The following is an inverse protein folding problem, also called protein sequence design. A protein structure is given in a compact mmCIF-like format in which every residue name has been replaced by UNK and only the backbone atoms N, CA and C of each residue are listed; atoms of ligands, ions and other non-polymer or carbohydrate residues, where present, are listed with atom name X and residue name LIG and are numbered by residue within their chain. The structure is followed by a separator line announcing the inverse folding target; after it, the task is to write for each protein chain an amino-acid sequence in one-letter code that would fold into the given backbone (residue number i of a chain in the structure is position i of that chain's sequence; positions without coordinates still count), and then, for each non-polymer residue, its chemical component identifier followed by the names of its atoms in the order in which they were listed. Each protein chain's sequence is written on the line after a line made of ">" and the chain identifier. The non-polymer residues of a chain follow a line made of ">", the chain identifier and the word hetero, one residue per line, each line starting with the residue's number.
data_IF_295812671582
#
_entry.id   IF_295812671582
#
_cell.length_a   1.000
_cell.length_b   1.000
_cell.length_c   1.000
_cell.angle_alpha   90.00
_cell.angle_beta   90.00
_cell.angle_gamma   90.00
#
_symmetry.space_group_name_H-M   'P 1'
#
loop_
_entity.id
_entity.type
_entity.pdbx_description
1 polymer ?
#
# COMPACT_ATOMS: atom_id res chain seq x y z
N UNK A 1 20.31 19.54 -16.44
CA UNK A 1 21.19 20.68 -17.19
C UNK A 1 19.03 20.87 -17.88
N UNK A 2 18.92 22.07 -17.86
CA UNK A 2 17.76 22.34 -18.50
C UNK A 2 17.74 22.31 -20.27
N UNK A 3 16.54 21.54 -20.74
CA UNK A 3 16.49 21.38 -22.08
C UNK A 3 15.45 22.59 -22.96
N UNK A 4 15.29 22.74 -24.29
CA UNK A 4 14.17 23.24 -24.76
C UNK A 4 13.26 21.93 -25.55
N UNK A 5 11.98 22.04 -24.95
CA UNK A 5 10.82 21.28 -25.74
C UNK A 5 9.85 22.26 -26.20
N UNK A 6 9.75 21.35 -27.25
CA UNK A 6 8.09 21.99 -27.94
C UNK A 6 6.83 21.51 -27.18
N UNK A 7 6.39 22.57 -26.29
CA UNK A 7 4.97 22.49 -25.37
C UNK A 7 3.57 22.77 -26.19
N UNK A 8 2.82 22.21 -25.86
CA UNK A 8 1.11 22.71 -25.91
C UNK A 8 1.21 24.22 -24.98
N UNK A 9 0.61 25.45 -25.77
CA UNK A 9 0.03 26.61 -24.59
C UNK A 9 -1.37 26.56 -25.28
N UNK A 10 -2.05 27.03 -24.16
CA UNK A 10 -3.50 27.11 -24.05
C UNK A 10 -3.98 28.78 -23.91
N UNK A 11 -4.38 29.33 -24.93
CA UNK A 11 -4.98 30.84 -24.61
C UNK A 11 -6.47 30.81 -24.31
N UNK A 12 -6.80 30.70 -23.47
CA UNK A 12 -8.27 31.06 -22.91
C UNK A 12 -9.00 32.56 -23.46
N UNK A 13 -10.03 32.58 -23.89
CA UNK A 13 -10.98 33.76 -24.02
C UNK A 13 -12.46 33.35 -24.01
N UNK A 14 -12.48 33.45 -22.89
CA UNK A 14 -14.04 33.55 -22.64
C UNK A 14 -14.00 31.74 -22.56
N UNK A 15 -15.27 31.42 -23.50
CA UNK A 15 -15.59 30.17 -23.86
C UNK A 15 -14.60 29.72 -24.87
N UNK A 16 -13.93 30.06 -25.47
CA UNK A 16 -12.62 29.92 -26.73
C UNK A 16 -11.19 29.81 -25.85
N UNK A 17 -10.96 28.24 -26.25
CA UNK A 17 -9.89 27.63 -26.02
C UNK A 17 -9.04 28.07 -27.37
N UNK A 18 -7.75 28.72 -27.58
CA UNK A 18 -6.98 28.87 -28.81
C UNK A 18 -5.45 27.99 -28.21
N UNK A 19 -5.34 27.05 -29.03
CA UNK A 19 -3.37 25.97 -28.99
C UNK A 19 -2.64 26.77 -29.94
N UNK A 20 -1.82 27.20 -28.79
CA UNK A 20 -0.82 27.46 -30.13
C UNK A 20 0.89 26.76 -29.25
N UNK A 21 1.82 26.39 -30.14
CA UNK A 21 2.81 26.15 -29.73
C UNK A 21 4.16 26.83 -29.16
N UNK A 22 4.31 26.22 -28.15
CA UNK A 22 5.47 27.44 -27.83
C UNK A 22 6.99 26.23 -27.54
N UNK A 23 8.00 27.14 -27.24
CA UNK A 23 9.39 26.57 -27.51
C UNK A 23 10.09 26.59 -25.71
N UNK A 24 9.74 25.82 -24.75
CA UNK A 24 10.41 26.35 -23.52
C UNK A 24 11.75 25.83 -22.83
N UNK A 25 12.00 26.56 -22.23
CA UNK A 25 13.27 25.81 -21.01
C UNK A 25 12.89 25.26 -20.29
N UNK A 26 13.00 23.78 -19.51
CA UNK A 26 12.73 23.48 -18.55
C UNK A 26 13.41 21.70 -18.47
N UNK A 27 12.83 21.51 -17.62
CA UNK A 27 12.82 19.54 -17.36
C UNK A 27 11.60 18.61 -17.25
N UNK A 28 12.07 17.64 -18.02
CA UNK A 28 10.69 16.76 -17.91
C UNK A 28 10.33 16.18 -16.10
N UNK A 29 9.45 16.14 -15.80
CA UNK A 29 9.12 15.84 -14.61
C UNK A 29 9.45 14.56 -13.94
N UNK A 30 10.02 13.80 -14.62
CA UNK A 30 10.22 12.33 -14.40
C UNK A 30 11.78 12.98 -13.50
N UNK A 31 12.87 14.00 -14.13
CA UNK A 31 14.09 14.45 -13.93
C UNK A 31 13.94 15.71 -13.33
N UNK A 32 13.06 16.29 -13.05
CA UNK A 32 12.63 17.32 -12.17
C UNK A 32 12.24 16.68 -10.88
N UNK A 33 11.47 15.55 -10.69
CA UNK A 33 10.97 15.35 -9.63
C UNK A 33 12.62 14.41 -8.82
N UNK A 34 12.79 13.83 -9.53
CA UNK A 34 14.02 13.21 -9.26
C UNK A 34 15.16 14.28 -8.92
N UNK A 35 15.65 14.86 -8.89
CA UNK A 35 16.36 16.30 -8.40
C UNK A 35 15.94 17.00 -7.19
N UNK A 36 14.47 17.13 -7.31
CA UNK A 36 13.79 18.16 -6.50
C UNK A 36 12.87 17.18 -5.30
N UNK A 37 12.80 16.21 -5.13
CA UNK A 37 12.23 15.16 -4.07
C UNK A 37 11.41 16.17 -2.76
N UNK A 38 11.95 16.97 -2.57
CA UNK A 38 11.07 17.89 -1.51
C UNK A 38 10.36 18.89 -1.95
N UNK A 39 9.44 18.80 -2.93
CA UNK A 39 8.21 19.98 -3.68
C UNK A 39 7.55 20.62 -2.13
N UNK A 40 7.28 22.19 -2.27
CA UNK A 40 6.37 23.15 -1.17
C UNK A 40 4.91 22.00 -1.43
N UNK A 41 4.17 21.77 -1.01
CA UNK A 41 3.10 20.80 -0.34
C UNK A 41 2.01 21.56 -1.57
N UNK A 42 2.03 22.94 -1.49
CA UNK A 42 0.81 23.85 -2.10
C UNK A 42 1.23 24.08 -3.84
N UNK A 43 2.61 24.00 -4.38
CA UNK A 43 2.99 23.24 -5.35
C UNK A 43 2.68 22.17 -6.00
N UNK A 44 3.05 21.21 -5.51
CA UNK A 44 2.64 19.76 -6.04
C UNK A 44 1.18 19.62 -6.25
N UNK A 45 0.58 20.35 -5.31
CA UNK A 45 -1.07 20.53 -5.38
C UNK A 45 -1.76 20.89 -6.65
N UNK A 46 -0.59 22.56 -6.88
CA UNK A 46 -1.08 23.31 -7.92
C UNK A 46 -0.62 22.35 -9.13
N UNK A 47 0.77 21.69 -9.18
CA UNK A 47 1.05 20.93 -10.39
C UNK A 47 -0.37 20.19 -10.87
N UNK A 48 -0.86 19.14 -9.49
CA UNK A 48 -1.97 18.63 -10.03
C UNK A 48 -3.00 19.24 -10.67
N UNK A 49 -3.46 20.51 -10.26
CA UNK A 49 -4.45 21.35 -10.93
C UNK A 49 -4.15 21.69 -11.87
N UNK A 50 -2.93 21.99 -12.79
CA UNK A 50 -2.43 22.43 -13.50
C UNK A 50 -2.38 21.59 -14.86
N UNK A 51 -2.24 20.39 -14.55
CA UNK A 51 -2.23 19.16 -15.45
C UNK A 51 -3.70 18.94 -15.46
N UNK A 52 -4.74 19.03 -14.74
CA UNK A 52 -5.93 18.44 -15.03
C UNK A 52 -6.52 19.75 -16.22
N UNK A 53 -6.21 21.17 -15.79
CA UNK A 53 -6.50 22.18 -16.68
C UNK A 53 -5.95 21.97 -17.89
N UNK A 54 -4.61 21.79 -18.33
CA UNK A 54 -4.41 21.96 -19.98
C UNK A 54 -4.54 20.53 -20.50
N UNK A 55 -4.92 19.44 -19.85
CA UNK A 55 -5.96 18.63 -20.24
C UNK A 55 -7.14 19.26 -20.65
N UNK A 56 -8.06 19.08 -20.24
CA UNK A 56 -9.26 19.94 -20.00
C UNK A 56 -9.25 21.57 -21.45
N UNK A 57 -7.93 22.06 -21.34
CA UNK A 57 -7.65 22.88 -22.91
C UNK A 57 -7.32 22.01 -24.09
N UNK A 58 -6.36 21.17 -23.98
CA UNK A 58 -6.46 20.43 -24.95
C UNK A 58 -7.35 19.92 -25.86
N UNK A 59 -8.57 18.98 -24.66
CA UNK A 59 -9.83 18.72 -25.39
C UNK A 59 -10.31 19.71 -25.81
N UNK A 60 -10.78 20.55 -25.61
CA UNK A 60 -11.60 21.64 -25.86
C UNK A 60 -11.10 22.60 -27.35
N UNK A 61 -9.28 22.47 -27.07
CA UNK A 61 -9.03 22.77 -28.81
C UNK A 61 -9.04 21.52 -29.78
N UNK A 62 -9.11 20.63 -29.31
CA UNK A 62 -8.55 19.37 -29.85
C UNK A 62 -10.15 18.96 -30.18
N UNK A 63 -11.41 19.28 -30.08
CA UNK A 63 -12.57 18.67 -30.34
C UNK A 63 -13.16 17.69 -29.78
N UNK A 64 -12.48 17.63 -28.35
CA UNK A 64 -12.77 16.51 -27.33
C UNK A 64 -11.62 15.93 -28.16
N UNK A 65 -11.09 15.47 -28.49
CA UNK A 65 -9.65 14.47 -28.17
C UNK A 65 -9.00 14.54 -27.02
N UNK A 66 -8.50 13.85 -26.72
CA UNK A 66 -7.67 13.37 -25.68
C UNK A 66 -6.14 13.61 -25.71
N UNK A 67 -5.37 13.65 -24.75
CA UNK A 67 -4.09 13.83 -25.36
C UNK A 67 -3.27 12.35 -25.17
N UNK A 68 -3.98 11.61 -24.80
CA UNK A 68 -3.58 9.92 -24.69
C UNK A 68 -2.36 9.79 -24.31
N UNK A 69 -0.91 10.33 -24.36
CA UNK A 69 0.45 10.37 -23.55
C UNK A 69 0.62 10.61 -22.40
N UNK A 70 -0.35 10.84 -21.61
CA UNK A 70 0.17 11.19 -20.38
C UNK A 70 0.53 10.82 -19.36
N UNK A 71 1.96 10.76 -19.04
CA UNK A 71 3.12 10.46 -18.01
C UNK A 71 4.28 11.69 -18.10
N UNK A 72 5.18 10.84 -17.23
CA UNK A 72 6.26 11.66 -16.19
C UNK A 72 7.37 12.18 -17.11
N UNK A 73 7.36 12.01 -18.75
CA UNK A 73 8.13 11.98 -19.80
C UNK A 73 7.70 13.10 -20.44
N UNK A 74 6.07 13.33 -20.52
CA UNK A 74 4.71 13.89 -21.49
C UNK A 74 4.76 15.69 -20.83
N UNK A 75 5.22 15.64 -19.49
CA UNK A 75 5.08 16.94 -18.60
C UNK A 75 6.52 17.81 -18.48
N UNK A 76 6.60 18.80 -18.91
CA UNK A 76 7.26 19.90 -18.68
C UNK A 76 7.57 20.93 -17.36
N UNK A 77 8.42 20.96 -16.48
CA UNK A 77 8.47 21.93 -15.47
C UNK A 77 9.03 23.00 -16.06
N UNK A 78 8.55 24.11 -16.09
CA UNK A 78 9.48 25.41 -16.48
C UNK A 78 10.67 25.87 -15.59
N UNK A 79 10.76 26.91 -15.61
CA UNK A 79 11.98 27.63 -14.51
C UNK A 79 11.01 28.42 -13.86
N UNK A 80 9.90 28.88 -14.01
CA UNK A 80 8.77 29.28 -12.93
C UNK A 80 7.72 27.92 -12.31
N UNK A 81 8.36 27.05 -12.64
CA UNK A 81 7.54 25.89 -12.03
C UNK A 81 6.28 26.09 -12.22
N UNK A 82 6.08 26.13 -13.74
CA UNK A 82 4.60 25.74 -14.40
C UNK A 82 5.22 24.82 -15.20
N UNK A 83 3.81 23.86 -15.47
CA UNK A 83 3.51 22.52 -16.03
C UNK A 83 3.31 22.76 -17.60
N UNK A 84 3.88 22.31 -18.63
CA UNK A 84 3.24 22.77 -20.07
C UNK A 84 3.28 20.80 -20.47
N UNK A 85 2.16 20.81 -21.17
CA UNK A 85 2.27 19.21 -22.09
C UNK A 85 2.83 19.34 -22.94
N UNK A 86 3.40 18.17 -23.27
CA UNK A 86 4.43 18.15 -24.18
C UNK A 86 3.99 17.98 -25.46
N UNK A 87 4.57 18.48 -26.85
CA UNK A 87 4.05 17.93 -27.82
C UNK A 87 4.85 16.70 -28.66
N UNK A 88 3.91 15.32 -28.56
CA UNK A 88 4.85 14.23 -29.03
C UNK A 88 4.68 14.17 -30.60
N UNK A 89 3.74 14.95 -31.17
CA UNK A 89 4.18 15.36 -32.54
C UNK A 89 5.25 15.90 -32.97
N UNK A 90 6.04 16.70 -32.63
CA UNK A 90 7.01 17.27 -32.92
C UNK A 90 8.33 16.89 -32.81
N UNK A 91 9.07 17.29 -33.98
CA UNK A 91 10.64 16.26 -34.41
C UNK A 91 11.40 16.52 -32.93
N UNK A 92 11.18 17.87 -32.72
CA UNK A 92 12.33 18.05 -31.81
C UNK A 92 12.10 17.02 -30.07
N UNK A 93 11.19 16.52 -29.90
CA UNK A 93 10.72 15.58 -29.05
C UNK A 93 10.68 14.07 -29.55
N UNK A 94 11.25 14.27 -30.32
CA UNK A 94 11.43 12.27 -30.60
C UNK A 94 11.68 11.41 -29.87
N UNK A 95 13.02 12.20 -29.26
CA UNK A 95 13.72 11.29 -28.23
C UNK A 95 13.07 11.12 -26.98
N UNK A 96 12.42 11.98 -26.80
CA UNK A 96 11.36 12.03 -25.53
C UNK A 96 10.36 11.15 -25.56
N UNK A 97 9.77 11.13 -27.47
CA UNK A 97 8.89 9.92 -27.29
C UNK A 97 9.08 8.63 -27.49
N UNK A 98 10.38 8.41 -27.45
CA UNK A 98 11.10 7.04 -27.59
C UNK A 98 10.85 6.47 -26.35
N UNK A 99 11.48 7.02 -25.44
CA UNK A 99 11.25 6.99 -23.47
C UNK A 99 9.78 6.70 -23.64
N UNK A 100 8.70 7.68 -23.35
CA UNK A 100 7.34 7.23 -23.21
C UNK A 100 6.84 5.89 -24.05
N UNK A 101 7.61 5.63 -24.97
CA UNK A 101 7.37 4.20 -25.40
C UNK A 101 7.58 2.97 -25.22
N UNK A 102 8.21 3.28 -24.58
CA UNK A 102 9.39 1.98 -23.60
C UNK A 102 8.26 1.21 -22.52
N UNK A 103 8.46 0.06 -23.01
CA UNK A 103 7.51 -1.30 -22.40
C UNK A 103 6.91 -0.53 -20.91
N UNK A 104 8.49 -0.77 -19.97
CA UNK A 104 7.62 -0.04 -18.80
C UNK A 104 7.11 1.09 -17.99
N UNK A 105 7.36 1.85 -19.16
CA UNK A 105 6.18 3.37 -19.18
C UNK A 105 5.02 3.27 -19.91
N UNK A 106 4.76 2.17 -20.56
CA UNK A 106 3.63 1.99 -21.13
C UNK A 106 2.65 1.17 -20.31
N UNK A 107 3.29 -0.15 -19.38
CA UNK A 107 2.83 -0.75 -18.59
C UNK A 107 1.70 -0.03 -17.54
N UNK A 108 2.71 0.57 -17.18
CA UNK A 108 2.09 2.11 -15.88
C UNK A 108 1.20 2.89 -16.26
N UNK A 109 1.14 3.82 -17.44
CA UNK A 109 0.64 4.71 -17.51
C UNK A 109 -0.47 4.60 -19.19
N UNK A 110 -0.67 3.43 -19.64
CA UNK A 110 -1.14 3.33 -20.78
C UNK A 110 -2.51 2.65 -20.39
N UNK A 111 -3.92 3.09 -20.80
CA UNK A 111 -4.81 2.27 -20.06
C UNK A 111 -5.51 1.14 -20.33
N UNK A 112 -5.65 0.19 -20.19
CA UNK A 112 -5.47 -1.12 -21.05
C UNK A 112 -6.50 -1.45 -22.18
N UNK A 113 -6.53 -1.84 -23.05
CA UNK A 113 -7.66 -1.99 -23.86
C UNK A 113 -8.95 -2.95 -23.61
N UNK A 114 -8.59 -3.82 -22.71
CA UNK A 114 -9.94 -4.74 -21.94
C UNK A 114 -10.71 -4.24 -20.94
N UNK A 115 -10.78 -2.75 -20.81
CA UNK A 115 -11.30 -2.00 -19.50
C UNK A 115 -12.29 -1.39 -20.47
N UNK A 116 -13.00 -1.74 -21.20
CA UNK A 116 -14.18 -1.28 -22.11
C UNK A 116 -15.33 -1.18 -22.36
N UNK A 117 -15.62 -1.88 -20.44
CA UNK A 117 -16.94 -1.27 -20.32
C UNK A 117 -16.94 0.42 -20.06
N UNK A 118 -17.62 1.09 -21.31
CA UNK A 118 -17.95 2.35 -21.29
C UNK A 118 -17.31 3.53 -21.03
N UNK A 119 -16.10 3.64 -21.95
CA UNK A 119 -15.26 4.96 -21.35
C UNK A 119 -14.44 5.21 -22.03
N UNK A 120 -14.74 6.45 -23.06
CA UNK A 120 -14.13 7.18 -24.38
C UNK A 120 -12.84 7.38 -23.94
N UNK A 121 -12.18 8.73 -24.76
CA UNK A 121 -10.76 8.96 -25.19
C UNK A 121 -10.35 9.61 -23.33
N UNK A 122 -11.97 10.56 -23.15
CA UNK A 122 -11.42 10.98 -22.01
C UNK A 122 -10.61 10.10 -20.82
N UNK A 123 -11.62 8.66 -20.74
CA UNK A 123 -11.29 7.85 -19.49
C UNK A 123 -9.60 7.46 -19.68
N UNK A 124 -8.88 7.53 -20.77
CA UNK A 124 -7.57 7.13 -20.93
C UNK A 124 -6.77 8.38 -20.26
N UNK A 125 -7.26 9.28 -20.64
CA UNK A 125 -6.51 10.70 -19.71
C UNK A 125 -6.72 11.04 -18.83
N UNK A 126 -7.67 10.37 -18.13
CA UNK A 126 -7.85 10.31 -16.59
C UNK A 126 -7.48 9.40 -16.24
N UNK A 127 -6.67 7.85 -16.63
CA UNK A 127 -6.43 7.03 -16.12
C UNK A 127 -4.70 7.55 -16.49
N UNK A 128 -4.32 8.14 -17.12
CA UNK A 128 -2.66 8.77 -17.30
C UNK A 128 -2.66 9.70 -16.03
N UNK A 129 -3.55 10.62 -15.89
CA UNK A 129 -3.95 11.67 -15.22
C UNK A 129 -3.30 11.03 -13.41
N UNK A 130 -4.25 9.95 -13.40
CA UNK A 130 -4.27 9.38 -11.75
C UNK A 130 -2.95 8.78 -11.36
N UNK A 131 -2.79 7.70 -12.33
CA UNK A 131 -1.13 7.30 -12.81
C UNK A 131 0.12 8.27 -12.61
N UNK A 132 0.03 9.26 -12.89
CA UNK A 132 1.04 10.55 -13.13
C UNK A 132 0.66 11.10 -11.95
N UNK A 133 -0.19 11.60 -11.06
CA UNK A 133 -0.16 11.89 -9.69
C UNK A 133 0.06 10.49 -8.79
N UNK A 134 -0.52 9.30 -8.65
CA UNK A 134 0.60 8.10 -8.12
C UNK A 134 2.07 8.70 -8.27
N UNK A 135 2.52 8.81 -9.42
CA UNK A 135 4.06 8.78 -9.94
C UNK A 135 4.82 9.60 -8.71
N UNK A 136 4.27 11.09 -9.20
CA UNK A 136 4.74 12.59 -8.09
C UNK A 136 4.37 12.24 -6.53
N UNK A 137 3.59 11.66 -6.14
CA UNK A 137 3.64 11.03 -4.48
C UNK A 137 4.40 10.08 -3.92
N UNK A 138 4.64 8.95 -5.28
CA UNK A 138 5.55 7.79 -4.61
C UNK A 138 7.22 8.06 -5.38
N UNK A 139 7.46 9.75 -5.74
CA UNK A 139 8.65 9.81 -5.75
C UNK A 139 9.28 11.38 -5.25
N UNK A 140 8.10 12.03 -4.66
CA UNK A 140 8.48 13.23 -3.82
C UNK A 140 7.96 12.86 -2.20
N UNK A 141 8.81 13.68 -1.30
CA UNK A 141 7.83 14.27 -0.09
C UNK A 141 7.71 15.68 0.38
N UNK A 142 6.16 16.07 -0.04
CA UNK A 142 5.58 17.47 0.07
C UNK A 142 6.35 17.92 1.69
N UNK A 143 6.72 19.10 1.12
CA UNK A 143 7.07 19.93 2.52
C UNK A 143 5.77 21.02 2.85
N UNK A 144 4.90 20.65 3.86
CA UNK A 144 4.89 20.16 4.68
C UNK A 144 4.09 18.21 4.33
N UNK A 145 4.39 17.60 4.95
CA UNK A 145 3.85 16.16 4.63
C UNK A 145 2.73 16.14 4.75
N UNK A 146 1.89 15.14 3.75
CA UNK A 146 0.48 15.54 3.32
C UNK A 146 -0.06 14.71 5.51
N UNK A 147 -1.12 15.13 5.69
CA UNK A 147 -1.54 14.61 6.32
C UNK A 147 -2.74 13.28 5.98
N UNK A 148 -2.95 12.17 6.83
CA UNK A 148 -3.58 11.38 6.71
C UNK A 148 -4.88 11.31 5.97
N UNK A 149 -5.62 12.55 6.36
CA UNK A 149 -6.86 12.76 5.46
C UNK A 149 -6.50 13.44 4.43
N UNK A 150 -5.55 13.81 3.95
CA UNK A 150 -5.00 14.20 2.73
C UNK A 150 -4.64 13.19 1.38
N UNK A 151 -4.36 11.76 2.16
CA UNK A 151 -3.55 11.03 1.77
C UNK A 151 -4.41 10.15 1.48
N UNK A 152 -5.75 9.89 2.06
CA UNK A 152 -6.68 8.91 1.77
C UNK A 152 -7.69 9.73 0.99
N UNK A 153 -7.46 11.14 0.90
CA UNK A 153 -8.41 11.98 -0.26
C UNK A 153 -7.47 11.67 -1.68
N UNK A 154 -6.16 11.62 -1.99
CA UNK A 154 -5.58 11.20 -2.75
C UNK A 154 -6.00 10.00 -2.95
N UNK A 155 -5.54 9.17 -2.19
CA UNK A 155 -5.82 7.50 -2.81
C UNK A 155 -7.44 7.15 -3.56
N UNK A 156 -8.39 8.31 -2.55
CA UNK A 156 -9.98 8.18 -3.63
C UNK A 156 -9.76 8.68 -4.97
N UNK A 157 -8.91 9.79 -5.19
CA UNK A 157 -9.13 10.61 -6.30
C UNK A 157 -8.18 9.39 -7.23
N UNK A 158 -7.42 8.97 -6.99
CA UNK A 158 -6.21 8.57 -7.99
C UNK A 158 -6.99 7.10 -8.35
N UNK A 159 -7.81 6.06 -7.15
CA UNK A 159 -8.60 5.26 -7.46
C UNK A 159 -10.22 5.37 -8.71
N UNK A 160 -10.37 6.66 -8.49
CA UNK A 160 -11.62 7.22 -9.25
C UNK A 160 -11.12 7.48 -10.19
N UNK A 161 -9.89 7.56 -10.58
CA UNK A 161 -9.21 8.39 -11.86
C UNK A 161 -8.76 6.94 -12.64
N UNK A 162 -8.49 5.43 -12.09
CA UNK A 162 -7.67 4.46 -12.87
C UNK A 162 -8.80 3.69 -12.96
N UNK A 163 -10.12 3.81 -12.42
CA UNK A 163 -11.50 2.80 -12.76
C UNK A 163 -11.51 1.59 -11.64
N UNK A 164 -10.93 1.94 -10.58
CA UNK A 164 -10.59 1.14 -9.93
C UNK A 164 -12.14 0.92 -8.26
N UNK A 165 -12.64 2.03 -8.76
CA UNK A 165 -14.11 2.48 -7.23
C UNK A 165 -15.38 2.25 -9.09
N UNK A 166 -16.27 1.48 -8.64
CA UNK A 166 -17.54 1.56 -9.29
C UNK A 166 -18.17 2.86 -10.29
N UNK A 167 -17.56 3.70 -9.68
CA UNK A 167 -17.96 4.97 -9.98
C UNK A 167 -16.77 6.03 -10.04
N UNK A 168 -16.24 5.98 -11.11
CA UNK A 168 -15.36 6.79 -11.98
C UNK A 168 -15.82 8.22 -12.40
N UNK A 169 -14.55 9.07 -12.48
CA UNK A 169 -15.11 10.10 -13.04
C UNK A 169 -15.47 10.39 -14.68
N UNK A 170 -16.13 11.44 -14.60
CA UNK A 170 -16.71 11.36 -15.52
C UNK A 170 -16.34 12.72 -16.14
N UNK A 171 -15.47 13.42 -16.17
CA UNK A 171 -14.57 14.86 -16.17
C UNK A 171 -13.76 15.08 -15.54
N UNK A 172 -12.78 15.88 -16.20
CA UNK A 172 -11.25 16.61 -15.55
C UNK A 172 -12.01 17.61 -14.26
N UNK A 173 -13.54 18.41 -14.59
CA UNK A 173 -13.58 19.23 -13.49
C UNK A 173 -13.65 18.54 -11.93
N UNK A 174 -14.39 17.42 -12.18
CA UNK A 174 -14.72 16.23 -10.89
C UNK A 174 -13.43 15.98 -10.37
N UNK A 175 -12.40 15.91 -11.20
CA UNK A 175 -11.23 15.35 -10.10
C UNK A 175 -10.69 16.51 -9.46
N UNK A 176 -10.72 18.01 -10.45
CA UNK A 176 -10.49 19.16 -9.72
C UNK A 176 -11.00 19.38 -8.19
N UNK A 177 -12.37 19.35 -8.16
CA UNK A 177 -12.93 19.60 -7.07
C UNK A 177 -12.76 18.80 -6.16
N UNK A 178 -12.69 17.36 -6.07
CA UNK A 178 -12.20 16.68 -5.49
C UNK A 178 -10.78 16.56 -5.43
N UNK A 179 -10.12 17.05 -5.00
CA UNK A 179 -8.50 17.56 -5.05
C UNK A 179 -8.56 18.71 -3.60
N UNK A 180 -7.92 17.92 -2.20
CA UNK A 180 -7.17 18.89 -1.33
C UNK A 180 -7.38 20.33 -1.71
N UNK A 181 -7.65 20.87 -1.25
CA UNK A 181 -7.80 22.56 -1.11
C UNK A 181 -6.72 22.66 -0.14
N UNK A 182 -5.16 22.95 -0.62
CA UNK A 182 -4.06 23.54 0.40
C UNK A 182 -3.90 25.18 0.10
N UNK A 183 -4.63 25.70 1.34
CA UNK A 183 -4.01 27.53 1.28
C UNK A 183 -2.54 27.41 1.63
N UNK A 184 -1.91 27.73 0.84
CA UNK A 184 -0.20 28.28 0.54
C UNK A 184 -0.74 29.33 1.92
N UNK A 185 -0.01 28.80 3.21
CA UNK A 185 0.72 30.06 3.72
C UNK A 185 1.55 30.59 2.70
N UNK A 186 1.58 31.55 2.21
CA UNK A 186 2.26 32.50 1.67
C UNK A 186 3.35 32.95 2.49
N UNK A 187 4.80 31.90 2.42
CA UNK A 187 6.06 32.49 2.92
C UNK A 187 6.75 33.31 1.77
N UNK A 188 6.40 34.49 2.05
CA UNK A 188 6.95 35.48 2.18
C UNK A 188 8.10 35.15 2.21
N UNK A 189 9.28 35.37 1.27
CA UNK A 189 11.13 35.11 1.71
C UNK A 189 11.58 35.83 3.03
N UNK A 190 10.84 35.40 4.68
CA UNK A 190 11.53 36.21 5.27
C UNK A 190 12.85 35.29 5.90
N UNK A 191 13.97 36.34 5.35
CA UNK A 191 15.03 35.59 5.37
C UNK A 191 15.44 35.23 7.09
N UNK A 192 15.86 33.95 7.38
CA UNK A 192 16.73 33.80 8.41
C UNK A 192 16.92 34.93 9.43
N UNK A 193 15.82 35.12 10.40
CA UNK A 193 15.51 36.25 11.13
C UNK A 193 14.31 35.95 12.28
N UNK A 194 13.77 34.78 12.15
CA UNK A 194 12.75 34.64 13.07
C UNK A 194 12.79 33.46 14.05
N UNK A 195 13.77 33.02 14.03
CA UNK A 195 14.46 31.94 14.84
C UNK A 195 14.92 32.46 16.05
N UNK A 196 15.83 33.85 16.22
CA UNK A 196 16.45 34.13 17.08
C UNK A 196 15.37 35.03 18.47
N UNK A 197 14.05 35.42 17.88
CA UNK A 197 13.10 35.74 18.89
C UNK A 197 12.86 35.04 19.71
N UNK A 198 12.43 33.95 19.78
CA UNK A 198 11.85 32.52 20.55
C UNK A 198 13.24 31.59 21.49
N UNK A 199 14.27 32.23 21.29
CA UNK A 199 15.34 31.72 22.08
C UNK A 199 15.59 32.64 23.62
N UNK A 200 14.96 34.54 23.33
CA UNK A 200 15.29 35.17 24.05
C UNK A 200 13.82 34.91 25.12
N UNK A 201 12.88 33.97 25.15
CA UNK A 201 11.82 34.12 26.08
C UNK A 201 12.41 33.14 26.85
N UNK A 202 13.00 31.94 26.74
CA UNK A 202 13.46 30.96 27.16
C UNK A 202 14.29 31.30 28.35
N UNK A 203 14.55 32.27 28.42
CA UNK A 203 16.21 32.81 29.47
C UNK A 203 15.95 33.78 30.70
N UNK A 204 14.42 34.13 30.82
CA UNK A 204 13.74 34.58 31.87
C UNK A 204 13.01 33.85 32.78
N UNK A 205 12.31 32.64 32.42
CA UNK A 205 12.14 31.62 33.39
C UNK A 205 12.76 30.88 34.27
N UNK A 206 14.29 31.15 34.27
CA UNK A 206 14.90 30.27 35.03
C UNK A 206 15.41 30.89 35.90
N UNK A 207 14.59 31.92 36.30
CA UNK A 207 14.85 32.77 38.07
C UNK A 207 13.83 32.94 38.94
N UNK A 208 12.78 32.39 39.85
CA UNK A 208 12.49 32.44 40.50
C UNK A 208 12.42 31.18 41.11
N UNK A 209 12.74 31.22 42.85
CA UNK A 209 12.33 29.99 43.85
C UNK A 209 11.00 29.31 44.51
N UNK A 210 11.08 28.16 44.45
CA UNK A 210 10.27 27.08 45.54
C UNK A 210 9.33 27.98 46.43
N UNK A 211 8.20 27.58 46.72
CA UNK A 211 7.36 27.38 47.70
C UNK A 211 5.81 27.39 47.37
N UNK A 212 4.39 26.42 47.57
CA UNK A 212 4.40 25.37 48.54
C UNK A 212 3.36 24.29 48.04
N UNK A 213 3.32 23.24 48.69
CA UNK A 213 1.93 22.02 48.43
C UNK A 213 0.83 23.07 48.75
N UNK A 214 -0.19 22.17 47.99
CA UNK A 214 -1.25 21.57 48.34
C UNK A 214 -2.00 21.13 47.73
N UNK A 215 -2.55 19.55 47.77
CA UNK A 215 -4.28 19.23 47.56
C UNK A 215 -4.36 18.43 46.15
N UNK A 216 -4.86 17.40 46.16
CA UNK A 216 -4.95 16.22 45.33
C UNK A 216 -6.51 16.73 44.57
N UNK A 217 -6.63 16.28 43.54
CA UNK A 217 -7.76 16.11 42.43
C UNK A 217 -7.10 15.88 41.11
N UNK A 218 -7.94 14.47 40.97
CA UNK A 218 -8.56 13.97 39.28
C UNK A 218 -7.16 13.87 38.62
N UNK A 219 -6.21 12.61 38.51
CA UNK A 219 -5.54 12.39 36.89
C UNK A 219 -6.33 10.61 37.74
N UNK A 220 -7.41 10.50 36.90
CA UNK A 220 -8.29 8.92 36.62
C UNK A 220 -8.88 9.19 35.38
N UNK A 221 -8.55 9.25 34.38
CA UNK A 221 -9.25 9.37 33.23
C UNK A 221 -8.51 9.63 31.75
N UNK A 222 -7.24 9.25 31.69
CA UNK A 222 -6.52 9.15 30.82
C UNK A 222 -5.53 8.04 30.34
N UNK A 223 -5.86 7.18 31.54
CA UNK A 223 -4.99 5.79 31.58
C UNK A 223 -5.64 4.54 30.38
N UNK A 224 -7.11 4.66 30.61
CA UNK A 224 -7.65 3.79 29.85
C UNK A 224 -8.00 3.62 28.49
N UNK A 225 -7.94 5.31 27.98
CA UNK A 225 -8.20 5.02 26.67
C UNK A 225 -6.29 5.19 25.72
N UNK A 226 -5.33 5.07 26.37
CA UNK A 226 -4.39 4.65 25.28
C UNK A 226 -4.07 3.82 24.80
N UNK A 227 -4.05 2.37 25.96
CA UNK A 227 -4.15 0.83 25.58
C UNK A 227 -4.89 0.22 24.55
N UNK A 228 -6.32 0.83 24.76
CA UNK A 228 -7.41 0.40 23.67
C UNK A 228 -7.17 1.34 21.99
N UNK A 229 -6.50 2.27 22.23
CA UNK A 229 -5.84 3.10 20.98
C UNK A 229 -4.97 1.99 20.50
N UNK A 230 -3.72 2.04 21.13
CA UNK A 230 -2.73 1.13 20.44
C UNK A 230 -2.86 -0.05 20.03
N UNK A 231 -3.78 -0.97 20.75
CA UNK A 231 -4.27 -2.28 20.13
C UNK A 231 -5.38 -2.09 18.88
N UNK A 232 -5.88 -0.83 18.56
CA UNK A 232 -6.58 -0.96 17.52
C UNK A 232 -5.79 -0.45 16.00
N UNK A 233 -4.90 0.28 16.79
CA UNK A 233 -3.76 1.22 15.78
C UNK A 233 -2.79 -0.29 15.19
N UNK A 234 -2.61 -1.57 15.97
CA UNK A 234 -1.77 -2.50 14.97
C UNK A 234 -2.71 -3.50 14.38
N UNK A 235 -3.83 -3.59 14.86
CA UNK A 235 -5.33 -3.66 13.39
C UNK A 235 -5.46 -3.44 12.42
N UNK A 236 -5.08 -2.03 12.24
CA UNK A 236 -4.85 -1.14 11.58
C UNK A 236 -3.52 -0.87 10.57
N UNK A 237 -2.81 -0.92 11.05
CA UNK A 237 -1.42 -0.90 10.29
C UNK A 237 -1.33 -1.75 9.44
N UNK A 238 -1.59 -3.23 9.45
CA UNK A 238 -2.01 -4.52 8.13
C UNK A 238 -2.72 -4.19 7.09
N UNK A 239 -3.43 -3.07 6.82
CA UNK A 239 -4.38 -2.89 6.19
C UNK A 239 -4.14 -1.54 5.21
N UNK A 240 -3.33 -1.27 4.94
CA UNK A 240 -2.70 0.06 4.01
C UNK A 240 -1.13 0.52 2.99
N UNK A 241 -1.19 -0.73 2.71
CA UNK A 241 -0.75 -0.60 1.65
C UNK A 241 -1.44 -0.67 -0.10
N UNK A 242 -2.65 0.30 -0.05
CA UNK A 242 -3.62 0.19 -1.13
C UNK A 242 -2.67 0.95 -2.50
N UNK A 243 -1.88 0.30 -3.46
CA UNK A 243 -1.87 0.75 -4.37
C UNK A 243 -2.49 -0.11 -5.14
N UNK A 244 -3.48 1.06 -5.77
CA UNK A 244 -4.46 0.83 -6.87
C UNK A 244 -5.46 -0.46 -7.09
N UNK A 245 -6.51 -0.22 -6.44
CA UNK A 245 -7.79 -1.17 -7.07
C UNK A 245 -7.77 -1.30 -8.78
N UNK A 246 -7.05 -2.33 -9.56
CA UNK A 246 -7.71 -2.88 -10.86
C UNK A 246 -8.38 -4.12 -10.02
N UNK A 247 -9.59 -4.25 -10.56
CA UNK A 247 -10.30 -5.52 -10.08
C UNK A 247 -9.77 -6.72 -10.99
N UNK A 248 -8.61 -6.69 -10.67
CA UNK A 248 -8.47 -8.43 -10.86
C UNK A 248 -9.46 -9.49 -10.55
N UNK A 249 -9.89 -10.73 -11.28
CA UNK A 249 -10.51 -11.56 -10.82
C UNK A 249 -9.13 -12.28 -9.55
N UNK A 250 -9.70 -13.09 -8.79
CA UNK A 250 -9.03 -14.00 -7.61
C UNK A 250 -7.67 -14.86 -8.69
N UNK A 251 -8.22 -15.21 -9.48
CA UNK A 251 -7.44 -16.38 -10.72
C UNK A 251 -6.81 -15.01 -11.47
N UNK A 252 -7.15 -13.93 -11.78
CA UNK A 252 -6.10 -12.88 -12.68
C UNK A 252 -4.65 -12.52 -11.93
N UNK A 253 -5.35 -12.40 -10.78
CA UNK A 253 -3.84 -11.64 -9.29
C UNK A 253 -3.27 -12.84 -9.66
N UNK A 254 -3.38 -14.64 -9.30
CA UNK A 254 -2.53 -15.53 -9.07
C UNK A 254 -1.90 -15.50 -9.96
N UNK A 255 -2.40 -15.23 -11.48
CA UNK A 255 -2.18 -15.51 -12.60
C UNK A 255 -0.75 -14.40 -12.99
N UNK A 256 -0.66 -13.06 -12.46
CA UNK A 256 -0.14 -11.92 -12.54
C UNK A 256 1.00 -11.55 -11.38
N UNK A 257 0.59 -12.59 -10.54
CA UNK A 257 1.64 -12.69 -9.36
C UNK A 257 2.57 -14.08 -9.99
N UNK A 258 2.19 -15.12 -10.03
CA UNK A 258 2.73 -15.71 -10.65
C UNK A 258 4.14 -15.75 -11.74
N UNK A 259 3.43 -15.25 -12.96
CA UNK A 259 4.20 -14.19 -13.93
C UNK A 259 5.35 -13.68 -13.46
N UNK A 260 5.13 -12.46 -12.25
CA UNK A 260 5.83 -11.43 -11.71
C UNK A 260 6.83 -12.15 -11.02
N UNK A 261 6.79 -13.91 -10.22
CA UNK A 261 7.88 -13.97 -9.91
C UNK A 261 8.44 -15.04 -11.06
N UNK A 262 8.15 -15.69 -11.87
CA UNK A 262 9.02 -15.82 -13.32
C UNK A 262 9.70 -14.87 -13.86
N UNK A 263 8.96 -13.63 -14.16
CA UNK A 263 10.13 -12.42 -14.95
C UNK A 263 11.15 -11.89 -13.92
N UNK A 264 11.11 -11.87 -12.34
CA UNK A 264 12.54 -11.69 -11.65
C UNK A 264 13.38 -12.94 -11.79
N UNK A 265 12.86 -14.61 -12.10
CA UNK A 265 13.76 -15.65 -11.76
C UNK A 265 14.32 -15.49 -13.29
N UNK A 266 13.97 -14.92 -14.54
CA UNK A 266 14.37 -14.57 -16.03
C UNK A 266 15.40 -13.72 -15.73
N UNK A 267 15.45 -12.37 -15.37
CA UNK A 267 16.73 -11.51 -14.84
C UNK A 267 17.83 -12.36 -14.52
N UNK A 268 17.71 -13.46 -14.40
CA UNK A 268 18.82 -14.25 -14.09
C UNK A 268 20.08 -13.33 -13.10
N UNK A 269 19.73 -12.54 -11.80
CA UNK A 269 20.66 -11.65 -11.36
C UNK A 269 20.51 -12.76 -9.99
N UNK A 270 21.34 -11.83 -9.07
CA UNK A 270 21.41 -12.26 -7.43
C UNK A 270 19.88 -11.65 -6.78
N UNK A 271 20.47 -10.17 -7.14
CA UNK A 271 18.78 -9.64 -6.88
C UNK A 271 17.73 -10.07 -7.34
N UNK A 272 17.45 -10.79 -8.60
CA UNK A 272 16.29 -11.03 -9.00
C UNK A 272 15.74 -12.26 -8.36
N UNK A 273 16.76 -12.88 -7.75
CA UNK A 273 16.76 -14.30 -7.29
C UNK A 273 15.81 -14.29 -5.42
N UNK A 274 17.03 -12.95 -4.99
CA UNK A 274 16.66 -12.71 -4.18
C UNK A 274 15.00 -11.74 -3.22
N UNK A 275 14.97 -11.54 -4.73
CA UNK A 275 13.18 -10.86 -4.67
C UNK A 275 12.40 -12.01 -4.88
N UNK A 276 12.51 -13.26 -5.70
CA UNK A 276 11.70 -14.24 -5.66
C UNK A 276 11.81 -14.88 -4.48
N UNK A 277 12.78 -15.20 -3.53
CA UNK A 277 12.97 -15.87 -2.45
C UNK A 277 11.68 -15.36 -1.20
N UNK A 278 12.09 -13.55 -1.12
CA UNK A 278 11.09 -13.11 -0.15
C UNK A 278 9.97 -13.10 -0.74
N UNK A 279 9.39 -12.59 -1.58
CA UNK A 279 8.09 -12.46 -2.40
C UNK A 279 7.08 -14.03 -2.28
N UNK A 280 8.56 -14.69 -2.74
CA UNK A 280 7.54 -16.00 -2.37
C UNK A 280 7.13 -17.22 -1.24
N UNK A 281 8.21 -16.87 -0.63
CA UNK A 281 8.00 -17.12 0.90
C UNK A 281 6.91 -16.42 1.62
N UNK A 282 6.82 -15.18 1.62
CA UNK A 282 5.42 -14.05 1.89
C UNK A 282 3.99 -15.28 1.83
N UNK A 283 4.09 -15.15 -0.15
CA UNK A 283 2.93 -15.73 -0.29
C UNK A 283 3.06 -17.26 -0.57
N UNK A 284 3.64 -17.94 0.27
CA UNK A 284 3.68 -19.34 0.50
C UNK A 284 2.79 -19.40 1.87
N UNK A 285 3.57 -18.68 2.86
CA UNK A 285 2.74 -18.00 4.28
C UNK A 285 1.05 -18.31 3.81
N UNK A 286 0.80 -17.29 3.11
CA UNK A 286 -0.39 -16.42 3.04
C UNK A 286 -1.68 -17.42 2.34
N UNK A 287 -0.97 -18.33 1.58
CA UNK A 287 -1.80 -19.24 0.94
C UNK A 287 -2.02 -20.43 1.79
N UNK A 288 -0.83 -20.62 2.53
CA UNK A 288 -1.26 -21.54 3.62
C UNK A 288 -2.18 -21.30 4.80
N UNK A 289 -1.81 -20.57 5.25
CA UNK A 289 -3.03 -19.77 6.10
C UNK A 289 -4.41 -19.89 5.67
N UNK A 290 -4.84 -19.45 4.47
CA UNK A 290 -5.87 -19.09 3.87
C UNK A 290 -6.54 -20.65 3.56
N UNK A 291 -5.90 -21.69 3.07
CA UNK A 291 -6.13 -23.14 2.53
C UNK A 291 -6.42 -23.66 4.31
N UNK A 292 -5.40 -23.40 5.10
CA UNK A 292 -5.99 -24.45 6.23
C UNK A 292 -7.05 -23.99 7.03
N UNK A 293 -7.38 -22.88 7.04
CA UNK A 293 -8.58 -22.44 7.77
C UNK A 293 -9.72 -22.42 6.82
N UNK A 294 -9.64 -22.80 5.59
CA UNK A 294 -10.69 -23.19 4.83
C UNK A 294 -10.99 -24.86 4.47
N UNK A 295 -9.69 -25.22 5.08
CA UNK A 295 -9.82 -26.89 5.04
C UNK A 295 -10.24 -27.19 6.43
N UNK A 296 -10.00 -26.48 7.22
CA UNK A 296 -10.54 -26.27 8.73
C UNK A 296 -12.44 -26.24 8.46
N UNK A 297 -12.73 -25.33 7.85
CA UNK A 297 -14.16 -24.78 7.60
C UNK A 297 -14.88 -26.14 6.68
N UNK A 298 -14.23 -26.71 5.54
CA UNK A 298 -14.56 -27.56 5.34
C UNK A 298 -14.50 -29.23 5.49
N UNK A 299 -13.98 -29.42 6.85
CA UNK A 299 -13.98 -30.52 7.57
C UNK A 299 -12.68 -31.55 7.04
N UNK A 300 -12.09 -30.77 6.32
CA UNK A 300 -11.13 -31.73 5.69
C UNK A 300 -9.52 -31.49 6.44
N UNK A 301 -10.09 -32.64 7.63
CA UNK A 301 -8.96 -32.76 8.78
C UNK A 301 -7.45 -32.96 8.72
N UNK A 302 -7.52 -33.74 7.67
CA UNK A 302 -6.03 -34.13 7.24
C UNK A 302 -5.14 -32.65 6.50
N UNK A 303 -5.82 -32.73 5.52
CA UNK A 303 -5.35 -31.63 4.67
C UNK A 303 -4.89 -30.29 5.85
N UNK A 304 -5.92 -29.75 6.44
CA UNK A 304 -5.94 -28.98 7.65
C UNK A 304 -4.58 -29.23 8.34
N UNK A 305 -4.01 -30.27 9.19
CA UNK A 305 -3.44 -30.88 10.02
C UNK A 305 -1.99 -30.18 9.00
N UNK A 306 -2.14 -30.77 7.61
CA UNK A 306 -0.52 -30.71 7.05
C UNK A 306 -0.77 -29.58 6.51
N UNK A 307 -1.45 -28.46 6.02
CA UNK A 307 -1.64 -27.45 5.81
C UNK A 307 -0.49 -26.49 7.38
N UNK A 308 -1.47 -26.51 8.36
CA UNK A 308 -0.94 -25.75 9.49
C UNK A 308 0.80 -26.41 10.00
N UNK A 309 0.44 -27.79 9.80
CA UNK A 309 2.37 -28.37 9.87
C UNK A 309 3.08 -27.73 8.99
N UNK A 310 3.16 -27.32 7.93
CA UNK A 310 3.81 -26.57 7.30
C UNK A 310 3.69 -25.31 7.61
N UNK A 311 2.57 -24.30 7.94
CA UNK A 311 3.22 -23.03 8.68
C UNK A 311 3.57 -23.26 9.89
N UNK A 312 3.42 -24.17 10.50
CA UNK A 312 4.34 -24.05 12.09
C UNK A 312 5.61 -24.10 11.45
N UNK A 313 6.00 -25.00 10.38
CA UNK A 313 7.59 -24.75 9.79
C UNK A 313 8.19 -23.42 9.78
N UNK A 314 7.25 -22.90 8.72
CA UNK A 314 8.16 -21.64 7.99
C UNK A 314 7.20 -20.02 8.44
N UNK A 315 6.85 -20.48 9.49
CA UNK A 315 6.75 -19.13 9.93
C UNK A 315 7.61 -18.19 10.52
N UNK A 316 7.32 -16.79 10.56
CA UNK A 316 7.98 -16.35 11.37
C UNK A 316 7.97 -15.49 12.84
N UNK A 317 6.79 -15.08 12.74
CA UNK A 317 5.98 -15.03 13.91
C UNK A 317 5.44 -15.78 14.81
N UNK A 318 5.62 -15.65 15.85
CA UNK A 318 5.58 -16.25 17.17
C UNK A 318 4.05 -16.57 17.33
N UNK A 319 3.51 -15.80 17.44
CA UNK A 319 2.28 -15.61 17.66
C UNK A 319 1.01 -16.36 16.68
N UNK A 320 1.87 -16.46 15.58
CA UNK A 320 0.57 -16.91 14.31
C UNK A 320 1.62 -18.41 14.52
N UNK A 321 2.95 -19.26 14.47
CA UNK A 321 3.56 -20.40 15.03
C UNK A 321 2.60 -20.85 16.23
N UNK A 322 2.01 -20.18 16.70
CA UNK A 322 1.63 -20.46 17.94
C UNK A 322 0.20 -20.75 17.82
N UNK A 323 -0.60 -19.83 17.24
CA UNK A 323 -2.18 -20.04 16.91
C UNK A 323 -1.78 -21.25 15.75
N UNK A 324 -0.85 -21.36 14.39
CA UNK A 324 -1.28 -22.56 13.51
C UNK A 324 -1.32 -23.91 14.34
N UNK A 325 -0.13 -24.11 15.13
CA UNK A 325 0.21 -25.42 15.86
C UNK A 325 -1.01 -25.61 17.36
N UNK A 326 -1.90 -24.63 17.90
CA UNK A 326 -2.58 -24.92 18.95
C UNK A 326 -3.78 -25.58 17.73
N UNK A 327 -3.59 -24.92 16.39
CA UNK A 327 -4.96 -25.42 15.61
C UNK A 327 -4.42 -26.67 15.30
N UNK A 328 -3.29 -27.45 14.69
CA UNK A 328 -3.00 -28.50 14.85
C UNK A 328 -3.38 -29.65 15.51
N UNK A 329 -2.59 -29.30 17.16
CA UNK A 329 -3.13 -30.01 17.80
C UNK A 329 -4.71 -30.14 18.63
N UNK A 330 -5.22 -29.35 18.38
CA UNK A 330 -6.74 -29.49 18.31
C UNK A 330 -7.45 -30.77 17.47
N UNK A 331 -6.76 -30.62 16.07
CA UNK A 331 -7.28 -31.56 14.83
C UNK A 331 -7.21 -32.60 15.13
N UNK A 332 -5.50 -32.79 15.38
CA UNK A 332 -4.87 -34.18 15.65
C UNK A 332 -6.17 -34.37 17.18
N UNK A 333 -5.87 -33.72 18.07
CA UNK A 333 -6.55 -34.47 19.28
C UNK A 333 -8.19 -34.94 19.08
N UNK A 334 -8.55 -34.00 18.00
CA UNK A 334 -10.31 -34.18 17.18
C UNK A 334 -10.28 -35.31 16.95
N UNK A 335 -9.15 -36.25 16.41
CA UNK A 335 -9.37 -37.47 15.82
C UNK A 335 -9.03 -38.49 16.43
N UNK A 336 -8.57 -38.63 18.16
CA UNK A 336 -8.34 -38.77 18.92
C UNK A 336 -6.58 -39.80 18.72
N UNK A 337 -6.23 -38.66 18.09
CA UNK A 337 -4.41 -38.85 18.52
C UNK A 337 -3.54 -38.33 19.12
N UNK A 338 -4.17 -38.28 20.55
CA UNK A 338 -3.66 -37.27 21.32
C UNK A 338 -1.71 -37.35 21.22
N UNK A 339 -1.22 -38.83 20.93
CA UNK A 339 0.46 -39.08 21.04
C UNK A 339 0.94 -37.97 19.59
N UNK A 340 -0.02 -37.75 18.67
CA UNK A 340 0.58 -36.65 17.84
C UNK A 340 0.39 -35.38 18.35
N UNK A 341 -0.56 -34.70 18.83
CA UNK A 341 -1.01 -33.61 19.62
C UNK A 341 -0.19 -33.15 20.49
N UNK A 342 0.03 -34.31 21.27
CA UNK A 342 1.49 -33.76 22.15
C UNK A 342 2.52 -33.78 21.67
N UNK A 343 2.92 -34.59 20.70
CA UNK A 343 4.70 -33.88 19.85
C UNK A 343 4.53 -32.72 19.19
N UNK A 344 3.20 -32.39 18.96
CA UNK A 344 3.10 -31.07 18.19
C UNK A 344 3.23 -29.96 19.29
N UNK A 345 2.59 -30.01 20.54
CA UNK A 345 2.83 -29.36 21.41
C UNK A 345 4.13 -29.41 22.38
N UNK A 346 5.26 -30.72 21.85
CA UNK A 346 6.46 -30.53 22.41
C UNK A 346 7.32 -29.63 21.44
N UNK A 347 7.18 -29.76 20.41
CA UNK A 347 7.83 -29.37 19.46
C UNK A 347 7.25 -27.90 19.18
N UNK A 348 6.16 -27.21 19.62
CA UNK A 348 6.03 -25.96 19.33
C UNK A 348 6.71 -25.49 20.77
N UNK A 349 6.84 -25.63 21.91
CA UNK A 349 7.60 -25.32 23.47
C UNK A 349 8.82 -25.46 22.99
N UNK A 350 9.60 -26.30 22.79
CA UNK A 350 10.66 -26.02 22.05
C UNK A 350 11.29 -24.71 21.02
N UNK A 351 10.01 -24.48 19.90
CA UNK A 351 10.34 -23.01 19.09
C UNK A 351 10.19 -22.19 19.71
N UNK A 352 9.13 -21.88 20.55
CA UNK A 352 8.62 -20.73 21.04
C UNK A 352 9.46 -20.36 22.48
N UNK A 353 9.76 -20.95 23.39
CA UNK A 353 10.16 -21.13 24.58
C UNK A 353 9.47 -20.98 25.61
N UNK A 354 8.55 -20.65 25.71
CA UNK A 354 7.22 -20.63 26.40
C UNK A 354 5.71 -20.12 26.13
N UNK A 355 4.93 -21.04 26.25
CA UNK A 355 3.41 -20.13 25.81
C UNK A 355 2.49 -21.36 26.86
N UNK A 356 1.88 -20.79 27.70
CA UNK A 356 0.71 -20.76 28.53
C UNK A 356 -0.40 -21.51 27.59
N UNK A 357 -0.86 -21.47 26.51
CA UNK A 357 -1.98 -21.87 26.19
C UNK A 357 -1.29 -23.39 25.35
N UNK A 358 -0.13 -23.45 24.90
CA UNK A 358 0.22 -24.87 24.38
C UNK A 358 0.52 -25.87 25.82
N UNK A 359 0.95 -25.49 26.74
CA UNK A 359 1.22 -25.79 28.18
C UNK A 359 0.15 -25.93 28.69
N UNK A 360 -1.21 -25.62 28.61
CA UNK A 360 -2.62 -26.28 29.11
C UNK A 360 -2.96 -27.28 28.49
N UNK A 361 -3.07 -27.07 27.26
CA UNK A 361 -3.67 -28.44 26.42
C UNK A 361 -2.58 -29.33 26.38
N UNK A 362 -1.32 -29.60 26.20
CA UNK A 362 -0.25 -30.56 26.86
C UNK A 362 -0.68 -31.37 27.73
N UNK A 363 -0.94 -30.78 28.58
CA UNK A 363 -1.85 -30.85 30.06
C UNK A 363 -2.77 -31.80 29.98
N UNK A 364 -4.00 -31.27 29.26
CA UNK A 364 -5.15 -31.73 29.05
C UNK A 364 -5.18 -33.05 28.01
N UNK A 365 -4.14 -32.97 27.33
CA UNK A 365 -4.07 -34.55 26.02
C UNK A 365 -3.23 -35.53 26.82
N UNK A 366 -2.22 -35.10 27.83
CA UNK A 366 -1.83 -36.35 28.61
C UNK A 366 -2.66 -36.65 29.54
N UNK A 367 -3.32 -36.31 30.00
CA UNK A 367 -4.69 -36.73 30.57
C UNK A 367 -5.42 -37.72 30.10
N UNK A 368 -5.46 -37.58 29.12
CA UNK A 368 -7.01 -37.84 28.04
C UNK A 368 -6.02 -39.22 27.56
N UNK A 369 -5.14 -38.73 26.95
CA UNK A 369 -4.31 -40.17 26.61
C UNK A 369 -4.08 -41.16 27.52
N UNK A 370 -3.66 -40.78 29.09
CA UNK A 370 -3.45 -41.85 30.06
C UNK A 370 -5.02 -42.54 30.34
N UNK A 371 -6.50 -41.66 30.47
CA UNK A 371 -7.39 -42.30 30.21
C UNK A 371 -7.73 -43.24 29.26
N UNK A 372 -7.42 -43.04 28.23
CA UNK A 372 -7.65 -43.95 26.67
C UNK A 372 -7.09 -45.60 26.75
N UNK A 373 -5.91 -45.21 27.26
CA UNK A 373 -4.63 -46.18 27.60
C UNK A 373 -5.14 -47.09 28.93
N UNK A 374 -5.66 -46.48 29.67
CA UNK A 374 -6.47 -47.17 31.09
C UNK A 374 -7.40 -48.25 30.53
N UNK A 375 -8.44 -47.44 29.68
CA UNK A 375 -9.77 -48.39 29.30
C UNK A 375 -9.63 -49.49 28.35
N UNK A 376 -8.19 -49.23 27.06
CA UNK A 376 -8.33 -49.91 26.61
C UNK A 376 -7.62 -51.32 27.11
N UNK A 377 -6.61 -51.04 27.95
CA UNK A 377 -6.22 -52.10 29.24
C UNK A 377 -7.49 -53.14 29.95
N UNK A 378 -8.23 -52.46 30.47
CA UNK A 378 -9.63 -52.60 30.94
C UNK A 378 -10.42 -53.71 30.02
N UNK A 379 -10.63 -53.25 28.97
CA UNK A 379 -11.60 -53.93 27.85
C UNK A 379 -10.38 -55.29 27.49
N UNK A 380 -9.53 -55.07 27.34
CA UNK A 380 -8.61 -56.29 27.21
C UNK A 380 -8.83 -57.36 28.00
N UNK A 381 -8.62 -56.72 29.55
CA UNK A 381 -8.87 -57.55 30.65
C UNK A 381 -10.45 -58.58 30.47
N UNK A 382 -11.20 -57.49 30.71
CA UNK A 382 -12.64 -57.91 30.02
C UNK A 382 -13.11 -59.18 29.26
N UNK A 383 -12.39 -58.88 28.11
CA UNK A 383 -12.46 -59.70 26.75
C UNK A 383 -11.82 -61.06 26.84
N UNK A 384 -10.59 -60.90 28.06
CA UNK A 384 -10.07 -62.46 27.95
C UNK A 384 -10.78 -62.86 29.04
N UNK A 385 -11.10 -62.32 30.05
CA UNK A 385 -11.96 -62.85 30.82
C UNK A 385 -13.28 -63.94 30.27
N UNK A 386 -13.79 -63.22 29.20
CA UNK A 386 -15.25 -63.73 28.22
C UNK A 386 -14.87 -65.18 27.62
N UNK A 387 -13.30 -65.04 27.58
CA UNK A 387 -12.93 -66.26 26.55
C UNK A 387 -12.59 -67.25 27.32
N UNK A 388 -12.93 -67.58 28.51
CA UNK A 388 -12.35 -68.27 29.52
C UNK A 388 -13.80 -68.99 29.79
#
# INVERSE_FOLDING_TARGET
>A
MAEMYEVFRFIDQGTRCRQSMDCVEGKLLVYYLRDNPEPEKAVLFEWFRQIGKNLEQYRRCRNGKGYLYLNPYSIVVTEEERICLLDPDSPENEAVMKKMQLRAVREHFVKPVLSRKSGGRLSADLFGYGKTMQFMLAYTEPVPRLTRLEEARMIRVIDRCVGNRKKGYEDLRQVEKDLPEIHGTGVKKVGRMRLFLLCAAAVILAGITIHTAAEQGEMEEAELQSAEEDKELLNRQESEEEETDQVYTAEEYADITSKKLEELLLENTAEGNERVLILGQELERDILRSLAAAYEREERTEEAICAYGRLVEIEERNEMIESAGIRKMKLEAGQEQYAAALLTGEELLEKLGESEAVQELVGEYRERQGEEEQNEEQTEKQTEEQKK
#
